data_IF_657944769646
#
_entry.id   IF_657944769646
#
_cell.length_a   1.000
_cell.length_b   1.000
_cell.length_c   1.000
_cell.angle_alpha   90.00
_cell.angle_beta   90.00
_cell.angle_gamma   90.00
#
_symmetry.space_group_name_H-M   'P 1'
#
loop_
_entity.id
_entity.type
_entity.pdbx_description
1 polymer ?
#
# COMPACT_ATOMS: atom_id res chain seq x y z
N UNK A 1 -7.55 38.50 -16.02
CA UNK A 1 -6.29 37.55 -16.24
C UNK A 1 -5.79 36.90 -15.26
N UNK A 2 -7.05 36.85 -13.67
CA UNK A 2 -6.93 35.95 -13.24
C UNK A 2 -7.89 34.51 -13.26
N UNK A 3 -8.73 34.48 -14.57
CA UNK A 3 -9.80 33.67 -14.94
C UNK A 3 -8.55 31.83 -15.12
N UNK A 4 -7.23 32.76 -15.39
CA UNK A 4 -6.18 31.38 -15.99
C UNK A 4 -5.54 30.87 -14.94
N UNK A 5 -5.01 31.68 -14.03
CA UNK A 5 -4.22 31.55 -12.39
C UNK A 5 -5.02 30.57 -12.03
N UNK A 6 -6.71 30.91 -11.60
CA UNK A 6 -7.56 30.50 -10.79
C UNK A 6 -7.76 28.74 -11.31
N UNK A 7 -7.87 28.61 -12.40
CA UNK A 7 -8.22 27.54 -12.95
C UNK A 7 -7.40 26.93 -12.94
N UNK A 8 -6.09 26.74 -13.42
CA UNK A 8 -5.14 26.46 -13.23
C UNK A 8 -4.50 26.04 -11.46
N UNK A 9 -4.65 26.36 -10.67
CA UNK A 9 -4.73 26.05 -9.40
C UNK A 9 -5.74 25.51 -8.77
N UNK A 10 -6.87 24.96 -9.08
CA UNK A 10 -8.46 24.28 -9.03
C UNK A 10 -8.03 23.16 -9.86
N UNK A 11 -7.23 23.14 -10.93
CA UNK A 11 -6.69 21.56 -11.64
C UNK A 11 -5.63 21.03 -10.59
N UNK A 12 -4.58 21.88 -10.12
CA UNK A 12 -3.83 21.08 -9.58
C UNK A 12 -4.36 20.44 -8.09
N UNK A 13 -5.05 21.12 -7.23
CA UNK A 13 -5.70 20.57 -6.32
C UNK A 13 -6.82 19.49 -6.25
N UNK A 14 -7.66 19.31 -7.48
CA UNK A 14 -8.14 18.14 -7.82
C UNK A 14 -7.12 17.16 -7.89
N UNK A 15 -5.89 16.95 -8.80
CA UNK A 15 -5.21 16.10 -9.35
C UNK A 15 -4.53 15.60 -7.83
N UNK A 16 -4.05 16.52 -6.86
CA UNK A 16 -3.61 16.18 -5.36
C UNK A 16 -4.18 15.35 -4.34
N UNK A 17 -5.81 15.90 -4.86
CA UNK A 17 -6.36 15.00 -3.86
C UNK A 17 -7.20 13.99 -4.75
N UNK A 18 -7.05 13.55 -6.03
CA UNK A 18 -7.04 12.51 -6.57
C UNK A 18 -6.80 11.42 -6.29
N UNK A 19 -4.89 12.00 -6.02
CA UNK A 19 -3.57 11.37 -5.82
C UNK A 19 -3.77 10.43 -4.21
N UNK A 20 -4.43 11.97 -3.18
CA UNK A 20 -4.29 11.51 -1.57
C UNK A 20 -5.37 9.99 -1.92
N UNK A 21 -6.81 10.50 -2.72
CA UNK A 21 -7.87 9.26 -2.26
C UNK A 21 -7.52 8.30 -2.75
N UNK A 22 -6.22 7.89 -3.80
CA UNK A 22 -6.24 6.74 -4.52
C UNK A 22 -5.04 6.35 -3.63
N UNK A 23 -4.41 6.72 -2.65
CA UNK A 23 -3.20 6.30 -1.83
C UNK A 23 -4.29 6.01 -0.30
N UNK A 24 -5.12 6.51 -0.22
CA UNK A 24 -6.24 6.39 1.03
C UNK A 24 -7.03 4.86 0.33
N UNK A 25 -7.23 4.53 -0.97
CA UNK A 25 -7.82 3.04 -0.87
C UNK A 25 -7.43 2.44 -0.29
N UNK A 26 -7.79 1.41 0.85
CA UNK A 26 -8.05 0.71 1.43
C UNK A 26 -7.75 -0.73 0.23
N UNK A 27 -6.71 -1.33 0.31
CA UNK A 27 -6.78 -2.07 -0.39
C UNK A 27 -7.42 -3.51 0.28
N UNK A 28 -8.47 -4.23 -1.20
CA UNK A 28 -9.26 -5.28 -0.41
C UNK A 28 -8.58 -6.69 0.87
N UNK A 29 -9.15 -6.47 1.54
CA UNK A 29 -8.27 -7.14 2.97
C UNK A 29 -8.62 -8.95 2.63
N UNK A 30 -7.83 -10.00 2.36
CA UNK A 30 -7.93 -10.96 2.03
C UNK A 30 -6.98 -11.32 3.35
N UNK A 31 -8.13 -12.48 4.32
CA UNK A 31 -7.29 -13.20 4.91
C UNK A 31 -6.39 -13.73 4.99
N UNK A 32 -5.12 -13.59 6.05
CA UNK A 32 -3.57 -14.04 5.58
C UNK A 32 -4.13 -15.59 6.19
N UNK A 33 -3.89 -16.45 5.29
CA UNK A 33 -3.73 -17.85 5.95
C UNK A 33 -2.27 -18.06 6.70
N UNK A 34 -2.78 -18.75 7.84
CA UNK A 34 -1.19 -18.71 8.84
C UNK A 34 -1.28 -20.45 8.91
N UNK A 35 0.70 -20.90 9.10
CA UNK A 35 0.79 -22.22 8.83
C UNK A 35 1.36 -22.22 10.70
N UNK A 36 -0.17 -23.01 11.48
CA UNK A 36 0.54 -22.52 12.86
C UNK A 36 0.14 -21.06 13.14
N UNK A 37 0.55 -20.59 14.39
CA UNK A 37 1.02 -18.98 14.68
C UNK A 37 2.03 -18.10 13.58
N UNK A 38 2.61 -18.77 12.46
CA UNK A 38 3.22 -18.00 11.60
C UNK A 38 2.95 -17.78 10.56
N UNK A 39 2.88 -16.59 10.06
CA UNK A 39 2.29 -16.07 9.06
C UNK A 39 3.62 -16.23 7.91
N UNK A 40 3.49 -17.06 6.88
CA UNK A 40 4.84 -17.38 5.59
C UNK A 40 4.47 -16.03 4.53
N UNK A 41 5.48 -16.24 4.07
CA UNK A 41 5.71 -15.31 2.48
C UNK A 41 5.46 -16.20 1.72
N UNK A 42 4.13 -15.58 0.66
CA UNK A 42 4.21 -16.01 -0.52
C UNK A 42 5.07 -16.54 -1.04
N UNK A 43 5.73 -15.58 -1.40
CA UNK A 43 6.92 -15.93 -2.83
C UNK A 43 8.31 -17.09 -2.54
N UNK A 44 9.15 -16.49 -1.30
CA UNK A 44 10.00 -17.47 -0.72
C UNK A 44 10.03 -18.33 0.62
N UNK A 45 8.47 -18.59 1.20
CA UNK A 45 8.12 -19.91 2.36
C UNK A 45 8.62 -18.80 3.37
N UNK A 46 9.39 -18.20 3.86
CA UNK A 46 10.06 -17.62 4.93
C UNK A 46 8.58 -17.06 5.72
N UNK A 47 9.48 -16.99 7.09
CA UNK A 47 8.43 -16.28 8.28
C UNK A 47 8.51 -14.89 7.73
N UNK A 48 7.11 -13.99 7.83
CA UNK A 48 6.88 -12.56 8.29
C UNK A 48 7.47 -12.34 9.36
N UNK A 49 8.36 -10.91 9.19
CA UNK A 49 8.93 -10.61 11.03
C UNK A 49 7.71 -9.98 11.43
N UNK A 50 7.32 -10.54 13.00
CA UNK A 50 6.26 -9.94 13.35
C UNK A 50 6.02 -8.73 13.57
N UNK A 51 7.62 -7.69 13.72
CA UNK A 51 7.24 -6.08 13.49
C UNK A 51 6.77 -5.63 12.39
N UNK A 52 6.86 -6.36 10.85
CA UNK A 52 5.72 -5.96 9.86
C UNK A 52 4.29 -6.50 9.84
N UNK A 53 3.66 -8.18 11.02
CA UNK A 53 2.77 -7.95 10.98
C UNK A 53 1.80 -6.91 11.56
N UNK A 54 2.73 -6.40 12.73
CA UNK A 54 2.16 -5.34 13.21
C UNK A 54 1.67 -4.11 13.10
N UNK A 55 2.49 -3.39 12.08
CA UNK A 55 2.74 -2.20 11.09
C UNK A 55 1.48 -2.77 10.07
N UNK A 56 1.49 -3.79 9.87
CA UNK A 56 0.67 -4.26 8.25
C UNK A 56 -0.16 -5.75 8.09
N UNK A 57 -0.71 -5.82 9.06
CA UNK A 57 -1.50 -6.95 9.54
C UNK A 57 -1.83 -8.18 8.43
N UNK A 58 -2.00 -7.30 7.25
CA UNK A 58 -2.20 -8.30 5.87
C UNK A 58 -1.30 -8.68 5.15
N UNK A 59 0.10 -8.54 5.59
CA UNK A 59 1.25 -8.26 4.30
C UNK A 59 1.38 -10.04 3.67
N UNK A 60 1.30 -10.31 2.75
CA UNK A 60 1.48 -11.28 1.79
C UNK A 60 2.78 -11.93 1.50
N UNK A 61 3.70 -10.51 1.93
CA UNK A 61 5.39 -10.74 1.71
C UNK A 61 6.29 -10.52 2.69
N UNK A 62 7.66 -10.90 2.58
CA UNK A 62 9.01 -10.34 3.37
C UNK A 62 8.84 -9.16 2.65
N UNK A 63 9.70 -8.59 3.28
CA UNK A 63 10.10 -6.81 3.54
C UNK A 63 11.02 -6.78 1.69
N UNK A 64 11.93 -8.70 1.31
CA UNK A 64 12.66 -8.13 0.21
C UNK A 64 11.82 -8.80 -0.54
N UNK A 65 11.00 -9.53 -0.73
CA UNK A 65 10.06 -9.86 -1.75
C UNK A 65 9.47 -9.15 -2.54
N UNK A 66 8.46 -8.17 -1.50
CA UNK A 66 7.93 -7.27 -1.45
C UNK A 66 8.73 -5.71 -2.13
N UNK A 67 9.69 -5.76 -1.96
CA UNK A 67 10.57 -4.66 -2.50
C UNK A 67 11.13 -5.01 -3.91
N UNK A 68 11.03 -6.32 -4.63
CA UNK A 68 11.10 -7.04 -5.42
C UNK A 68 10.20 -6.41 -6.95
N UNK A 69 8.56 -6.77 -5.85
CA UNK A 69 7.60 -6.88 -6.69
C UNK A 69 7.24 -4.75 -7.11
N UNK A 70 7.67 -4.34 -6.28
CA UNK A 70 7.40 -2.67 -6.45
C UNK A 70 8.23 -2.01 -7.42
N UNK A 71 9.46 -2.42 -7.52
CA UNK A 71 10.26 -2.49 -9.00
C UNK A 71 9.46 -2.50 -10.15
#
# INVERSE_FOLDING_TARGET
MSDWVDKSLAEQQAELERGIALARKTKPTQTQRKHGDVVICAQCLTPIPERRLELYPHSTHCVECLALLEK
#
